data_IF_586697477145
#
_entry.id   IF_586697477145
#
_cell.length_a   1.000
_cell.length_b   1.000
_cell.length_c   1.000
_cell.angle_alpha   90.00
_cell.angle_beta   90.00
_cell.angle_gamma   90.00
#
_symmetry.space_group_name_H-M   'P 1'
#
loop_
_entity.id
_entity.type
_entity.pdbx_description
1 polymer ?
#
# COMPACT_ATOMS: atom_id res chain seq x y z
N UNK A 1 12.01 9.94 16.28
CA UNK A 1 11.99 8.96 15.31
C UNK A 1 11.29 8.06 15.79
N UNK A 2 10.70 6.92 15.05
CA UNK A 2 9.78 5.93 15.47
C UNK A 2 10.91 4.93 15.65
N UNK A 3 10.61 3.97 16.42
CA UNK A 3 11.62 2.57 17.15
C UNK A 3 11.51 1.20 15.83
N UNK A 4 10.03 1.01 15.44
CA UNK A 4 9.70 0.22 14.47
C UNK A 4 8.83 0.57 13.58
N UNK A 5 8.77 -0.06 12.87
CA UNK A 5 7.67 0.20 11.86
C UNK A 5 6.56 -1.24 11.87
N UNK A 6 5.37 -1.25 11.40
CA UNK A 6 3.96 -1.84 11.05
C UNK A 6 3.70 -2.00 9.67
N UNK A 7 4.14 -2.65 9.13
CA UNK A 7 3.65 -2.58 7.45
C UNK A 7 2.63 -3.66 7.29
N UNK A 8 1.28 -3.27 6.90
CA UNK A 8 0.32 -4.20 6.19
C UNK A 8 0.04 -4.14 5.00
N UNK A 9 0.15 -5.20 4.42
CA UNK A 9 0.01 -5.51 3.30
C UNK A 9 0.63 -4.40 2.19
N UNK A 10 1.65 -3.59 2.13
CA UNK A 10 1.33 -1.91 1.81
C UNK A 10 1.88 -2.07 0.52
N UNK A 11 1.17 -0.89 -0.25
CA UNK A 11 1.80 -0.60 -1.35
C UNK A 11 2.69 -0.20 -1.91
N UNK A 12 3.68 -0.75 -2.30
CA UNK A 12 5.25 -0.01 -2.96
C UNK A 12 4.86 1.15 -4.26
N UNK A 13 4.60 0.40 -5.19
CA UNK A 13 4.42 1.31 -6.47
C UNK A 13 4.08 0.31 -7.51
N UNK A 14 2.95 0.99 -8.69
CA UNK A 14 2.22 0.51 -9.10
C UNK A 14 2.98 -0.74 -10.19
N UNK A 15 4.41 -0.49 -10.42
CA UNK A 15 5.22 -1.47 -11.20
C UNK A 15 6.60 -2.30 -10.36
N UNK A 16 5.75 -2.23 -8.94
CA UNK A 16 6.78 -2.80 -8.20
C UNK A 16 6.32 -4.96 -8.25
N UNK A 17 7.08 -5.61 -8.29
CA UNK A 17 6.94 -6.81 -8.65
C UNK A 17 5.47 -6.91 -7.10
N UNK A 18 5.57 -6.57 -6.13
CA UNK A 18 4.76 -6.91 -5.33
C UNK A 18 3.10 -6.43 -5.94
N UNK A 19 2.89 -5.65 -7.22
CA UNK A 19 1.30 -5.23 -7.29
C UNK A 19 1.13 -5.85 -8.44
N UNK A 20 -0.24 -6.22 -8.46
CA UNK A 20 -1.05 -7.14 -9.25
C UNK A 20 -1.55 -6.09 -10.37
N UNK A 21 -1.80 -6.12 -11.51
CA UNK A 21 -2.50 -5.00 -12.67
C UNK A 21 -3.39 -4.94 -12.08
N UNK A 22 -3.60 -3.48 -11.98
CA UNK A 22 -5.47 -2.97 -12.20
C UNK A 22 -5.33 -2.97 -10.38
N UNK A 23 -4.20 -3.81 -9.23
CA UNK A 23 -4.70 -3.88 -8.26
C UNK A 23 -6.02 -5.43 -8.36
N UNK A 24 -5.22 -5.90 -8.97
CA UNK A 24 -6.14 -6.96 -9.33
C UNK A 24 -8.17 -6.50 -10.19
N UNK A 25 -7.80 -5.53 -10.53
CA UNK A 25 -9.04 -5.46 -10.81
C UNK A 25 -9.75 -4.47 -9.40
N UNK A 26 -9.20 -3.96 -8.66
CA UNK A 26 -9.99 -3.02 -7.75
C UNK A 26 -9.67 -1.39 -8.38
N UNK A 27 -8.61 -1.34 -9.11
CA UNK A 27 -8.15 0.25 -9.19
C UNK A 27 -8.14 0.37 -10.76
N UNK A 28 -8.88 1.23 -11.43
CA UNK A 28 -8.62 2.00 -12.81
C UNK A 28 -7.74 3.06 -13.22
N UNK A 29 -6.59 2.72 -12.80
CA UNK A 29 -5.66 4.26 -13.22
C UNK A 29 -5.58 5.34 -14.64
N UNK A 30 -5.77 6.30 -14.71
CA UNK A 30 -5.87 6.61 -15.98
C UNK A 30 -4.82 6.95 -16.17
N UNK A 31 -3.42 6.10 -16.26
CA UNK A 31 -2.29 6.09 -16.44
C UNK A 31 -1.59 7.68 -17.36
N UNK A 32 -2.14 7.78 -18.76
CA UNK A 32 -2.09 8.72 -19.70
C UNK A 32 -2.35 10.39 -18.34
N UNK A 33 -3.38 10.39 -17.93
CA UNK A 33 -3.16 11.71 -17.12
C UNK A 33 -2.79 11.52 -15.82
N UNK A 34 -2.66 10.32 -15.25
CA UNK A 34 -1.40 10.67 -14.16
C UNK A 34 0.00 11.27 -14.90
N UNK A 35 0.65 10.69 -15.86
CA UNK A 35 1.44 11.14 -16.38
C UNK A 35 1.60 12.36 -17.02
N UNK A 36 1.23 12.92 -17.59
CA UNK A 36 0.42 14.16 -18.04
C UNK A 36 0.69 15.43 -16.95
N UNK A 37 -0.47 15.14 -15.96
CA UNK A 37 -0.47 15.71 -14.60
C UNK A 37 0.86 15.92 -13.91
N UNK A 38 1.48 14.90 -13.59
CA UNK A 38 2.38 14.63 -13.16
C UNK A 38 4.03 15.20 -14.12
N UNK A 39 4.18 15.35 -15.41
CA UNK A 39 4.68 16.66 -15.99
C UNK A 39 4.51 17.97 -15.76
N UNK A 40 2.97 18.27 -15.89
CA UNK A 40 2.84 19.57 -15.53
C UNK A 40 2.92 20.12 -13.68
N UNK A 41 3.12 19.53 -13.31
CA UNK A 41 3.66 19.92 -11.60
C UNK A 41 4.98 19.76 -11.30
N UNK A 42 5.75 19.02 -12.42
CA UNK A 42 7.02 18.98 -12.45
C UNK A 42 7.74 20.43 -12.89
N UNK A 43 6.95 21.38 -13.42
CA UNK A 43 7.02 22.94 -14.23
C UNK A 43 6.52 23.83 -13.39
N UNK A 44 5.83 23.19 -11.70
CA UNK A 44 5.20 24.25 -10.94
C UNK A 44 3.69 24.69 -11.50
N UNK A 45 3.15 23.91 -12.82
CA UNK A 45 1.78 24.22 -13.22
C UNK A 45 0.70 23.03 -12.44
N UNK A 46 0.10 23.78 -11.04
CA UNK A 46 -0.94 22.47 -10.57
C UNK A 46 -2.35 22.37 -10.54
N UNK A 47 -2.61 23.64 -11.43
CA UNK A 47 -3.87 24.20 -11.99
C UNK A 47 -5.48 23.12 -12.24
N UNK A 48 -4.65 21.85 -12.40
CA UNK A 48 -5.40 20.57 -12.59
C UNK A 48 -5.42 19.24 -12.01
N UNK A 49 -4.85 19.90 -10.73
CA UNK A 49 -4.65 18.54 -10.30
C UNK A 49 -5.63 18.08 -9.14
N UNK A 50 -6.67 18.62 -9.07
CA UNK A 50 -8.05 18.35 -9.14
C UNK A 50 -8.56 17.31 -10.14
N UNK A 51 -8.23 16.95 -10.55
CA UNK A 51 -8.91 15.98 -11.86
C UNK A 51 -8.22 14.81 -11.23
N UNK A 52 -9.73 13.91 -11.37
CA UNK A 52 -9.90 12.14 -11.03
C UNK A 52 -9.04 11.72 -11.65
N UNK A 53 -8.10 10.95 -11.02
CA UNK A 53 -6.67 9.86 -11.66
C UNK A 53 -6.68 8.16 -11.56
N UNK A 54 -7.40 8.04 -10.38
CA UNK A 54 -7.69 6.62 -10.11
C UNK A 54 -9.66 6.34 -9.71
N UNK A 55 -9.90 5.50 -10.76
CA UNK A 55 -11.17 5.23 -9.59
C UNK A 55 -11.13 3.77 -9.39
N UNK A 56 -12.14 3.49 -8.01
CA UNK A 56 -11.96 2.39 -7.33
C UNK A 56 -13.13 1.39 -7.75
N UNK A 57 -13.21 0.24 -7.98
CA UNK A 57 -14.27 -0.85 -8.29
C UNK A 57 -15.15 -1.17 -6.98
N UNK A 58 -15.66 -0.41 -6.17
CA UNK A 58 -16.42 -0.57 -5.05
C UNK A 58 -17.11 -1.33 -5.21
N UNK A 59 -17.93 -2.67 -3.97
CA UNK A 59 -18.71 -3.17 -4.06
C UNK A 59 -19.82 -2.74 -3.70
N UNK A 60 -21.33 -3.01 -4.66
CA UNK A 60 -22.61 -2.37 -4.38
C UNK A 60 -22.65 -2.39 -2.86
N UNK A 61 -22.71 -3.87 -2.36
CA UNK A 61 -22.56 -4.00 -0.55
C UNK A 61 -22.38 -2.68 -0.12
N UNK A 62 -21.29 -1.96 -0.31
CA UNK A 62 -20.36 -1.09 0.57
C UNK A 62 -20.94 0.23 -0.09
N UNK A 63 -21.26 0.21 -1.39
CA UNK A 63 -21.92 1.34 -1.74
C UNK A 63 -23.53 1.72 -1.55
N UNK A 64 -24.31 0.54 -1.20
CA UNK A 64 -25.84 0.72 -1.06
C UNK A 64 -25.85 0.49 0.40
N UNK A 65 -25.13 0.64 0.94
CA UNK A 65 -24.42 0.32 2.18
C UNK A 65 -25.30 1.11 3.41
N UNK A 66 -25.15 1.59 4.69
CA UNK A 66 -25.15 3.19 5.35
C UNK A 66 -24.12 3.45 5.57
N UNK A 67 -22.66 3.24 5.25
CA UNK A 67 -21.80 4.16 5.55
C UNK A 67 -21.25 4.77 3.86
N UNK A 68 -21.94 4.01 2.86
CA UNK A 68 -21.83 4.16 1.40
C UNK A 68 -21.20 5.59 1.23
N UNK A 69 -21.93 6.48 1.55
CA UNK A 69 -21.51 7.93 1.27
C UNK A 69 -20.37 8.40 1.60
N UNK A 70 -19.80 7.34 2.59
CA UNK A 70 -18.43 7.81 2.93
C UNK A 70 -17.35 7.18 2.41
N UNK A 71 -17.61 6.29 1.28
CA UNK A 71 -16.55 5.17 0.30
C UNK A 71 -15.82 6.34 -0.36
N UNK A 72 -14.76 6.02 -0.39
CA UNK A 72 -13.52 7.26 -1.20
C UNK A 72 -13.85 5.96 -2.50
N UNK A 73 -14.82 6.49 -3.33
CA UNK A 73 -14.66 5.86 -4.78
C UNK A 73 -13.56 6.24 -5.96
N UNK A 74 -12.41 7.09 -5.39
CA UNK A 74 -12.05 8.06 -6.74
C UNK A 74 -11.05 8.44 -6.19
N UNK A 75 -9.88 8.75 -6.62
CA UNK A 75 -9.09 10.01 -6.62
C UNK A 75 -8.53 10.51 -7.16
N UNK A 76 -8.35 12.32 -6.64
CA UNK A 76 -7.82 13.39 -7.31
C UNK A 76 -6.14 12.74 -7.44
N UNK A 77 -5.83 13.75 -8.73
CA UNK A 77 -4.16 13.63 -8.85
C UNK A 77 -3.10 14.31 -7.43
N UNK A 78 -3.79 15.51 -6.89
CA UNK A 78 -3.26 15.84 -5.64
C UNK A 78 -3.45 14.94 -4.81
N UNK A 79 -4.62 13.93 -4.20
CA UNK A 79 -5.18 13.24 -3.27
C UNK A 79 -4.03 12.12 -3.88
N UNK A 80 -3.98 11.50 -4.64
CA UNK A 80 -3.39 10.34 -5.08
C UNK A 80 -1.71 10.22 -5.06
N UNK A 81 -1.07 11.61 -5.52
CA UNK A 81 0.14 11.98 -4.67
C UNK A 81 0.73 12.23 -3.25
N UNK A 82 -0.29 12.30 -2.52
CA UNK A 82 0.05 12.83 -1.18
C UNK A 82 -0.45 11.32 -0.59
N UNK A 83 -0.97 10.39 -0.66
CA UNK A 83 -1.20 8.90 -0.69
C UNK A 83 0.15 7.67 -1.17
N UNK A 84 0.43 8.05 -2.86
CA UNK A 84 1.73 7.48 -3.41
C UNK A 84 2.91 7.46 -2.63
N UNK A 85 3.64 6.36 -2.32
CA UNK A 85 5.16 6.18 -2.27
C UNK A 85 5.91 6.62 -3.20
N UNK A 86 6.96 7.30 -2.76
CA UNK A 86 7.75 8.58 -3.49
C UNK A 86 8.13 6.97 -4.81
N UNK A 87 8.54 7.87 -6.05
CA UNK A 87 8.82 6.69 -7.10
C UNK A 87 9.82 6.20 -6.76
N UNK A 88 10.85 6.43 -6.33
CA UNK A 88 12.34 5.63 -5.97
C UNK A 88 11.94 4.95 -4.71
N UNK A 89 10.95 4.00 -4.20
CA UNK A 89 10.58 3.49 -3.15
C UNK A 89 11.74 2.82 -2.87
N UNK A 90 12.42 1.91 -3.43
CA UNK A 90 13.61 1.50 -2.89
C UNK A 90 15.14 2.53 -2.21
N UNK A 91 14.92 3.72 -2.32
CA UNK A 91 15.46 4.41 -1.57
C UNK A 91 14.81 4.56 -0.15
N UNK A 92 13.82 4.91 -0.21
CA UNK A 92 13.41 4.94 1.28
C UNK A 92 13.24 3.54 1.89
N UNK A 93 12.96 2.49 1.21
CA UNK A 93 13.44 1.02 1.98
C UNK A 93 14.96 1.16 2.68
N UNK A 94 15.49 1.87 1.96
CA UNK A 94 17.12 1.39 2.02
C UNK A 94 17.41 2.57 3.34
N UNK A 95 16.48 3.58 3.19
CA UNK A 95 16.52 4.53 4.32
C UNK A 95 16.07 3.76 5.81
N UNK A 96 15.41 2.48 5.39
CA UNK A 96 14.50 2.09 6.92
C UNK A 96 15.54 1.10 7.87
N UNK A 97 16.19 1.67 8.28
CA UNK A 97 17.30 1.05 9.38
C UNK A 97 16.36 0.06 10.82
N UNK A 98 15.23 0.85 11.19
CA UNK A 98 14.85 0.00 12.11
C UNK A 98 14.42 -1.03 12.12
N UNK A 99 13.65 -1.85 13.01
CA UNK A 99 13.08 -3.07 12.94
C UNK A 99 11.70 -2.64 11.88
N UNK A 100 11.42 -3.40 11.30
CA UNK A 100 10.06 -3.87 10.79
C UNK A 100 9.40 -4.86 10.85
N UNK A 101 8.01 -5.21 10.74
CA UNK A 101 7.10 -6.31 10.34
C UNK A 101 6.30 -6.33 9.60
N UNK A 102 6.73 -6.88 8.66
CA UNK A 102 5.44 -6.59 7.15
C UNK A 102 4.76 -8.11 7.60
N UNK A 103 3.20 -7.69 7.70
CA UNK A 103 2.26 -8.88 7.32
C UNK A 103 1.57 -8.80 6.10
N UNK A 104 0.97 -9.56 5.67
CA UNK A 104 0.84 -9.87 4.83
C UNK A 104 -0.59 -11.19 4.19
N UNK A 105 -1.25 -11.12 3.46
CA UNK A 105 -2.16 -12.28 3.53
C UNK A 105 -1.93 -12.80 1.70
N UNK A 106 -1.55 -14.36 1.92
CA UNK A 106 -1.71 -14.83 0.82
C UNK A 106 -2.53 -14.75 -0.38
N UNK A 107 -3.91 -14.49 -0.30
CA UNK A 107 -4.57 -14.26 -0.99
C UNK A 107 -5.43 -12.96 -1.26
N UNK A 108 -4.41 -12.25 -0.76
CA UNK A 108 -4.40 -10.79 -1.18
C UNK A 108 -4.75 -10.33 -2.79
N UNK A 109 -5.46 -9.68 -3.33
CA UNK A 109 -6.77 -9.71 -4.31
C UNK A 109 -5.85 -8.46 -5.03
N UNK A 110 -4.92 -7.63 -4.08
CA UNK A 110 -4.30 -6.37 -4.70
C UNK A 110 -3.09 -6.43 -4.90
N UNK A 111 -2.28 -7.43 -3.98
CA UNK A 111 -1.27 -7.43 -4.20
C UNK A 111 -0.16 -8.72 -3.83
N UNK A 112 1.13 -9.45 -4.29
CA UNK A 112 1.33 -10.57 -4.59
C UNK A 112 2.51 -10.47 -3.21
N UNK A 113 1.51 -11.42 -2.55
CA UNK A 113 2.41 -11.14 -0.49
C UNK A 113 4.23 -11.63 -0.95
N UNK A 114 3.74 -12.92 -1.58
CA UNK A 114 5.21 -13.80 -1.87
C UNK A 114 6.52 -12.77 -2.26
N UNK A 115 6.04 -11.61 -3.00
CA UNK A 115 6.75 -10.72 -3.89
C UNK A 115 7.47 -9.66 -2.84
N UNK A 116 6.90 -9.37 -1.55
CA UNK A 116 7.36 -8.46 -0.82
C UNK A 116 9.06 -8.64 0.25
N UNK A 117 9.46 -9.93 0.55
CA UNK A 117 10.49 -10.10 0.51
C UNK A 117 11.80 -9.95 -0.10
N UNK A 118 11.05 -10.63 -1.49
CA UNK A 118 12.41 -10.67 -2.80
C UNK A 118 12.42 -9.36 -3.28
N UNK A 119 11.45 -7.99 -3.01
CA UNK A 119 11.54 -6.80 -3.50
C UNK A 119 12.36 -6.11 -2.32
N UNK A 120 12.22 -6.44 -0.70
CA UNK A 120 12.29 -5.33 0.15
C UNK A 120 13.80 -6.09 0.31
N UNK A 121 14.07 -6.95 0.42
CA UNK A 121 15.52 -7.29 1.60
C UNK A 121 16.85 -7.48 0.44
N UNK A 122 16.91 -7.03 -1.03
CA UNK A 122 18.00 -6.10 -1.66
C UNK A 122 17.79 -4.75 -1.44
N UNK A 123 17.53 -4.13 -0.42
CA UNK A 123 17.20 -2.51 -0.11
C UNK A 123 17.38 -2.32 1.57
N UNK A 124 17.35 -3.70 2.43
CA UNK A 124 17.27 -3.40 4.24
C UNK A 124 17.11 -4.75 5.02
N UNK A 125 17.97 -5.56 5.73
CA UNK A 125 17.98 -6.67 6.36
C UNK A 125 17.01 -6.51 7.47
N UNK A 126 16.68 -5.17 8.10
CA UNK A 126 15.58 -5.20 8.68
C UNK A 126 14.09 -5.37 9.10
N UNK A 127 13.50 -5.96 8.33
CA UNK A 127 12.24 -6.92 7.87
C UNK A 127 12.25 -8.17 8.50
N UNK A 128 10.93 -8.20 9.23
CA UNK A 128 10.65 -9.46 9.48
C UNK A 128 8.88 -10.16 8.61
N UNK A 129 8.81 -10.79 7.91
CA UNK A 129 7.78 -10.91 6.94
C UNK A 129 7.14 -12.04 7.26
N UNK A 130 5.58 -11.65 7.36
CA UNK A 130 4.77 -12.82 7.72
C UNK A 130 3.60 -12.76 6.54
N UNK A 131 3.34 -14.02 6.11
CA UNK A 131 2.53 -14.27 4.92
C UNK A 131 1.40 -15.42 5.87
N UNK A 132 -0.21 -14.74 5.72
CA UNK A 132 -1.28 -15.27 6.42
C UNK A 132 -1.75 -16.46 5.26
N UNK A 133 -1.93 -17.52 5.22
CA UNK A 133 -2.73 -18.24 4.68
C UNK A 133 -4.55 -18.29 4.62
N UNK A 134 -5.21 -18.43 3.02
CA UNK A 134 -6.41 -18.23 3.48
C UNK A 134 -6.98 -16.37 4.30
N UNK A 135 -6.49 -15.92 3.72
CA UNK A 135 -6.02 -14.14 4.17
C UNK A 135 -6.29 -12.86 3.03
N UNK A 136 -7.03 -12.34 2.75
CA UNK A 136 -7.30 -11.24 1.59
C UNK A 136 -6.48 -10.05 2.19
N UNK A 137 -6.54 -8.93 1.37
CA UNK A 137 -6.40 -7.77 1.46
C UNK A 137 -7.04 -7.05 2.86
N UNK A 138 -8.39 -6.86 2.62
CA UNK A 138 -8.67 -6.30 3.61
C UNK A 138 -9.34 -7.40 4.76
N UNK A 139 -9.64 -8.24 4.85
CA UNK A 139 -9.86 -9.50 5.57
C UNK A 139 -8.70 -9.58 6.64
N UNK A 140 -7.32 -9.38 6.39
CA UNK A 140 -5.71 -8.90 7.12
C UNK A 140 -6.11 -8.20 8.57
N UNK A 141 -6.78 -7.11 8.22
CA UNK A 141 -7.47 -6.02 9.21
C UNK A 141 -8.38 -6.40 10.19
N UNK A 142 -8.66 -7.60 10.20
CA UNK A 142 -9.93 -7.98 10.97
C UNK A 142 -9.91 -9.63 11.44
N UNK A 143 -8.91 -10.49 11.23
CA UNK A 143 -7.82 -11.87 11.17
C UNK A 143 -7.68 -11.55 12.73
N UNK A 144 -7.88 -12.70 13.14
CA UNK A 144 -7.55 -12.80 15.25
C UNK A 144 -6.08 -12.75 14.91
N UNK A 145 -5.44 -13.52 13.91
CA UNK A 145 -3.82 -13.84 13.90
C UNK A 145 -2.97 -12.55 14.33
N UNK A 146 -3.73 -11.57 12.98
CA UNK A 146 -2.78 -10.18 13.34
C UNK A 146 -2.43 -9.71 14.60
N UNK A 147 -3.59 -9.56 15.55
CA UNK A 147 -3.40 -9.23 16.99
C UNK A 147 -2.09 -9.92 17.29
N UNK A 148 -2.30 -11.17 17.90
CA UNK A 148 -1.57 -12.13 18.32
C UNK A 148 -0.34 -11.99 17.51
N UNK A 149 0.16 -12.19 16.13
CA UNK A 149 1.56 -11.55 15.69
C UNK A 149 2.37 -10.47 16.10
N UNK A 150 1.52 -9.07 15.66
CA UNK A 150 1.71 -7.96 16.32
C UNK A 150 1.84 -7.76 17.86
N UNK A 151 1.56 -8.38 18.73
CA UNK A 151 1.59 -8.26 20.37
C UNK A 151 3.24 -9.44 20.43
N UNK A 152 3.14 -10.51 19.91
CA UNK A 152 4.27 -11.28 20.09
C UNK A 152 5.82 -10.43 19.51
N UNK A 153 5.51 -9.72 18.10
CA UNK A 153 6.54 -9.09 17.87
C UNK A 153 6.86 -8.12 18.95
N UNK A 154 5.94 -6.91 19.46
CA UNK A 154 6.00 -6.23 20.23
C UNK A 154 6.77 -6.42 21.70
N UNK A 155 6.35 -7.83 21.77
CA UNK A 155 6.63 -8.46 23.44
C UNK A 155 8.32 -9.24 23.35
N UNK A 156 8.63 -9.46 22.31
CA UNK A 156 10.26 -10.06 21.55
C UNK A 156 10.82 -8.09 21.36
N UNK A 157 10.16 -7.16 21.47
CA UNK A 157 10.96 -5.85 21.40
C UNK A 157 12.07 -5.56 22.28
N UNK A 158 13.43 -5.63 22.03
CA UNK A 158 14.17 -4.70 22.70
C UNK A 158 14.51 -3.48 22.37
N UNK A 159 14.36 -2.37 22.81
CA UNK A 159 14.52 -0.91 22.21
C UNK A 159 16.25 -0.95 22.68
N UNK A 160 17.05 -0.58 21.96
CA UNK A 160 18.42 -0.30 22.12
C UNK A 160 18.45 1.21 23.31
#
# INVERSE_FOLDING_TARGET
>A
LADGYLLLAPFLKYNAPTTRPNSGGWARPNSRRIAGLTMLNNLGIHWFDWLTVIQFAMPSSVLDGPLGESATTAYSHRLNTSFAPRSRYGRDLAALTQPFLLVAGLDDEAFIAEQYEPTISPYTASGRYVLLPDTGHIDLLTTPDLASIVVDWLGNWTPD
#
